data_IF_353852716750
#
_entry.id   IF_353852716750
#
_cell.length_a   1.000
_cell.length_b   1.000
_cell.length_c   1.000
_cell.angle_alpha   90.00
_cell.angle_beta   90.00
_cell.angle_gamma   90.00
#
_symmetry.space_group_name_H-M   'P 1'
#
loop_
_entity.id
_entity.type
_entity.pdbx_description
1 polymer ?
#
# COMPACT_ATOMS: atom_id res chain seq x y z
N UNK A 1 -25.67 74.04 11.41
CA UNK A 1 -26.30 74.49 12.83
C UNK A 1 -26.24 75.63 12.81
N UNK A 2 -26.80 76.63 13.00
CA UNK A 2 -26.33 78.22 13.44
C UNK A 2 -25.20 77.76 14.57
N UNK A 3 -23.74 78.91 14.57
CA UNK A 3 -23.09 79.44 15.68
C UNK A 3 -23.64 80.68 16.17
N UNK A 4 -24.00 80.45 16.79
CA UNK A 4 -24.22 82.17 18.16
C UNK A 4 -23.06 82.20 18.46
N UNK A 5 -22.37 83.73 18.09
CA UNK A 5 -21.54 84.30 19.10
C UNK A 5 -21.48 85.09 20.13
N UNK A 6 -21.82 84.33 21.84
CA UNK A 6 -21.88 85.18 22.54
C UNK A 6 -20.91 86.15 23.07
N UNK A 7 -21.00 86.97 22.73
CA UNK A 7 -20.22 88.01 22.98
C UNK A 7 -20.24 88.54 24.06
N UNK A 8 -19.29 88.41 24.99
CA UNK A 8 -18.88 88.42 26.90
C UNK A 8 -18.80 89.90 27.23
N UNK A 9 -19.52 91.02 27.20
CA UNK A 9 -19.12 91.93 27.59
C UNK A 9 -19.07 91.97 29.08
N UNK A 10 -17.59 92.40 29.04
CA UNK A 10 -16.90 92.75 30.38
C UNK A 10 -17.50 93.68 31.42
N UNK A 11 -18.54 93.44 32.12
CA UNK A 11 -19.09 94.70 32.98
C UNK A 11 -18.00 95.25 33.45
N UNK A 12 -17.64 96.53 33.20
CA UNK A 12 -17.09 97.30 33.93
C UNK A 12 -17.99 98.13 35.20
N UNK A 13 -17.86 97.17 36.07
CA UNK A 13 -18.03 97.29 37.38
C UNK A 13 -17.51 98.84 37.81
N UNK A 14 -18.52 99.97 37.82
CA UNK A 14 -18.14 101.03 38.14
C UNK A 14 -18.44 100.82 40.30
N UNK A 15 -17.27 100.54 40.82
CA UNK A 15 -17.03 100.80 41.75
C UNK A 15 -17.99 102.08 42.24
N UNK A 16 -18.34 102.02 43.26
CA UNK A 16 -19.03 102.92 44.16
C UNK A 16 -18.42 103.29 45.03
N UNK A 17 -18.49 104.77 46.27
CA UNK A 17 -17.77 104.43 47.53
C UNK A 17 -18.24 103.38 47.91
N UNK A 18 -16.98 102.92 49.16
CA UNK A 18 -17.51 101.79 49.18
C UNK A 18 -18.33 101.73 50.28
N UNK A 19 -19.15 100.50 51.16
CA UNK A 19 -20.02 100.27 51.85
C UNK A 19 -19.47 100.85 52.91
N UNK A 20 -18.61 100.81 53.56
CA UNK A 20 -18.19 101.34 54.65
C UNK A 20 -18.57 102.65 54.88
N UNK A 21 -18.06 103.43 53.88
CA UNK A 21 -18.25 105.05 53.79
C UNK A 21 -18.93 105.57 53.81
N UNK A 22 -20.43 104.76 52.83
CA UNK A 22 -21.92 105.01 52.72
C UNK A 22 -22.23 105.24 54.40
N UNK A 23 -21.74 104.15 54.70
CA UNK A 23 -22.39 103.69 56.22
C UNK A 23 -22.08 104.69 57.17
N UNK A 24 -20.38 104.99 56.87
CA UNK A 24 -19.86 105.99 57.80
C UNK A 24 -20.57 107.49 58.01
N UNK A 25 -20.66 108.21 56.73
CA UNK A 25 -21.18 109.11 56.45
C UNK A 25 -22.99 109.24 56.61
N UNK A 26 -23.62 108.04 56.66
CA UNK A 26 -25.33 107.91 57.40
C UNK A 26 -25.21 107.65 58.69
N UNK A 27 -24.39 107.29 59.55
CA UNK A 27 -23.93 107.08 60.90
C UNK A 27 -23.21 108.35 61.28
N UNK A 28 -22.38 109.24 60.61
CA UNK A 28 -22.25 111.05 61.04
C UNK A 28 -23.34 111.76 61.09
N UNK A 29 -24.17 111.75 60.12
CA UNK A 29 -25.22 112.22 59.93
C UNK A 29 -26.61 112.12 60.90
N UNK A 30 -26.91 110.93 61.40
CA UNK A 30 -27.34 110.29 62.11
C UNK A 30 -27.19 110.98 63.64
N UNK A 31 -25.97 110.71 64.11
CA UNK A 31 -25.08 111.46 65.27
C UNK A 31 -25.05 112.80 65.51
N UNK A 32 -24.82 113.52 64.33
CA UNK A 32 -24.71 114.95 63.90
C UNK A 32 -26.36 115.19 64.11
N UNK A 33 -27.31 114.53 63.88
CA UNK A 33 -28.99 114.83 63.76
C UNK A 33 -29.73 114.61 65.07
N UNK A 34 -28.65 113.65 65.95
CA UNK A 34 -29.19 113.47 67.58
C UNK A 34 -28.47 114.57 68.20
N UNK A 35 -27.04 115.23 68.16
CA UNK A 35 -26.50 115.80 69.02
C UNK A 35 -27.20 117.23 69.21
N UNK A 36 -27.88 117.43 67.68
CA UNK A 36 -28.46 118.79 67.43
C UNK A 36 -29.88 118.95 68.43
N UNK A 37 -30.26 117.98 68.83
CA UNK A 37 -31.43 117.27 69.59
C UNK A 37 -32.00 117.36 70.71
N UNK A 38 -30.83 117.19 71.57
CA UNK A 38 -30.84 116.50 72.88
C UNK A 38 -29.49 116.65 73.95
N UNK A 39 -29.93 117.88 74.47
CA UNK A 39 -29.03 118.88 75.43
C UNK A 39 -28.33 117.87 76.75
N UNK A 40 -28.77 116.91 76.66
CA UNK A 40 -28.66 115.95 78.07
C UNK A 40 -27.72 115.27 78.56
N UNK A 41 -26.97 114.52 77.61
CA UNK A 41 -26.37 113.89 77.74
C UNK A 41 -24.61 114.37 77.23
N UNK A 42 -24.03 113.54 77.85
CA UNK A 42 -22.27 113.68 77.80
C UNK A 42 -22.00 112.89 76.14
N UNK A 43 -21.24 114.76 75.66
CA UNK A 43 -21.13 114.84 74.40
C UNK A 43 -19.71 113.49 74.08
N UNK A 44 -18.93 113.79 75.00
CA UNK A 44 -17.81 112.60 75.28
C UNK A 44 -18.22 111.24 74.66
N UNK A 45 -19.09 110.65 76.15
CA UNK A 45 -19.90 109.73 75.50
C UNK A 45 -20.60 109.27 74.26
N UNK A 46 -21.56 110.13 74.10
CA UNK A 46 -21.97 110.22 72.36
C UNK A 46 -20.69 109.66 71.36
N UNK A 47 -19.53 110.85 71.60
CA UNK A 47 -18.61 110.82 70.76
C UNK A 47 -18.15 109.78 70.26
N UNK A 48 -17.73 109.05 71.44
CA UNK A 48 -17.51 107.62 71.84
C UNK A 48 -18.59 106.37 71.05
N UNK A 49 -19.58 106.75 71.13
CA UNK A 49 -20.47 105.96 70.62
C UNK A 49 -20.45 105.57 68.92
N UNK A 50 -20.60 106.89 68.61
CA UNK A 50 -20.72 107.09 67.07
C UNK A 50 -19.49 106.70 66.45
N UNK A 51 -17.89 106.27 67.35
CA UNK A 51 -16.85 106.03 67.20
C UNK A 51 -16.82 104.32 67.11
N UNK A 52 -17.39 104.05 68.10
CA UNK A 52 -17.40 102.60 68.72
C UNK A 52 -18.28 101.97 66.99
N UNK A 53 -19.70 102.78 67.05
CA UNK A 53 -20.40 102.28 66.32
C UNK A 53 -19.89 102.14 64.34
N UNK A 54 -19.54 103.08 64.40
CA UNK A 54 -18.58 103.66 62.82
C UNK A 54 -17.27 102.43 62.80
N UNK A 55 -16.68 101.74 63.86
CA UNK A 55 -15.65 100.88 63.54
C UNK A 55 -16.51 99.55 63.16
N UNK A 56 -17.27 99.05 64.14
CA UNK A 56 -18.37 98.01 64.38
C UNK A 56 -18.97 97.37 62.39
N UNK A 57 -19.81 98.83 62.00
CA UNK A 57 -20.08 98.86 60.99
C UNK A 57 -18.77 98.97 59.79
N UNK A 58 -17.79 99.11 60.01
CA UNK A 58 -16.53 99.14 59.34
C UNK A 58 -16.12 97.78 59.48
N UNK A 59 -15.88 97.06 60.40
CA UNK A 59 -15.37 95.67 60.36
C UNK A 59 -16.56 94.31 59.85
N UNK A 60 -18.10 95.15 59.95
CA UNK A 60 -18.78 94.59 59.46
C UNK A 60 -18.96 94.20 57.89
N UNK A 61 -18.66 95.65 57.65
CA UNK A 61 -18.86 95.56 55.55
C UNK A 61 -17.69 94.91 54.91
N UNK A 62 -16.00 95.13 56.02
CA UNK A 62 -15.15 94.04 55.88
C UNK A 62 -15.53 93.26 55.93
N UNK A 63 -16.12 91.97 56.51
CA UNK A 63 -16.79 91.36 56.78
C UNK A 63 -17.19 90.53 55.57
N UNK A 64 -18.62 91.14 55.62
CA UNK A 64 -19.78 91.35 54.56
C UNK A 64 -19.01 90.70 52.98
N UNK A 65 -17.99 92.10 52.53
CA UNK A 65 -17.13 91.89 51.47
C UNK A 65 -16.33 90.49 50.92
N UNK A 66 -15.49 90.36 51.98
CA UNK A 66 -14.73 89.00 52.05
C UNK A 66 -15.71 87.63 51.87
N UNK A 67 -16.82 87.75 52.50
CA UNK A 67 -18.02 86.76 52.40
C UNK A 67 -18.09 86.44 50.73
N UNK A 68 -18.86 87.69 50.37
CA UNK A 68 -19.18 88.15 48.43
C UNK A 68 -17.82 87.24 48.04
N UNK A 69 -16.33 87.33 48.31
CA UNK A 69 -15.70 86.66 47.50
C UNK A 69 -15.27 85.40 47.67
N UNK A 70 -15.95 84.94 49.17
CA UNK A 70 -15.46 83.28 49.09
C UNK A 70 -17.18 82.71 48.16
N UNK A 71 -17.86 83.37 48.65
CA UNK A 71 -19.54 82.73 47.75
C UNK A 71 -19.05 83.21 46.38
N UNK A 72 -18.56 84.28 45.60
CA UNK A 72 -17.87 84.03 44.07
C UNK A 72 -17.20 83.39 44.24
N UNK A 73 -15.76 82.75 45.02
CA UNK A 73 -15.11 81.74 44.32
C UNK A 73 -15.87 80.90 43.91
N UNK A 74 -16.28 79.81 45.34
CA UNK A 74 -17.30 78.84 45.67
C UNK A 74 -18.07 78.58 44.23
N UNK A 75 -18.76 79.65 44.28
CA UNK A 75 -20.13 79.18 42.87
C UNK A 75 -18.50 79.36 41.27
N UNK A 76 -17.78 80.16 41.00
CA UNK A 76 -16.41 79.64 40.54
C UNK A 76 -16.38 78.17 40.51
N UNK A 77 -15.63 77.66 41.48
CA UNK A 77 -15.14 76.50 41.87
C UNK A 77 -16.14 75.14 41.32
N UNK A 78 -17.54 75.20 41.80
CA UNK A 78 -18.81 74.58 41.53
C UNK A 78 -19.34 74.49 39.96
N UNK A 79 -18.65 75.96 39.49
CA UNK A 79 -18.94 75.66 37.43
C UNK A 79 -17.78 74.77 37.53
N UNK A 80 -16.55 74.91 37.46
CA UNK A 80 -15.73 74.34 36.93
C UNK A 80 -15.40 72.93 37.67
N UNK A 81 -15.96 72.28 38.73
CA UNK A 81 -16.79 71.01 38.91
C UNK A 81 -17.67 70.25 38.41
N UNK A 82 -18.57 71.02 37.65
CA UNK A 82 -19.39 70.84 37.07
C UNK A 82 -19.17 70.81 35.24
N UNK A 83 -18.33 71.04 34.91
CA UNK A 83 -17.71 70.90 33.88
C UNK A 83 -16.12 69.79 33.76
N UNK A 84 -16.13 69.47 34.86
CA UNK A 84 -15.18 68.08 34.63
C UNK A 84 -16.62 67.12 35.10
N UNK A 85 -16.88 67.02 35.61
CA UNK A 85 -18.09 66.16 35.41
C UNK A 85 -18.68 65.41 34.39
N UNK A 86 -19.21 66.82 33.86
CA UNK A 86 -19.38 66.38 32.09
C UNK A 86 -18.11 66.09 31.07
N UNK A 87 -17.14 66.26 31.77
CA UNK A 87 -16.13 65.88 31.20
C UNK A 87 -15.91 64.59 31.02
N UNK A 88 -15.65 63.90 31.80
CA UNK A 88 -15.97 63.04 32.55
C UNK A 88 -16.82 61.85 32.07
N UNK A 89 -18.07 61.85 32.50
CA UNK A 89 -19.42 61.33 32.12
C UNK A 89 -18.94 61.37 30.51
N UNK A 90 -18.59 62.46 29.90
CA UNK A 90 -18.39 62.15 28.02
C UNK A 90 -17.68 60.94 27.72
N UNK A 91 -16.60 61.12 28.35
CA UNK A 91 -15.34 60.51 28.32
C UNK A 91 -15.30 58.81 28.80
N UNK A 92 -16.57 58.61 29.86
CA UNK A 92 -16.96 57.21 30.37
C UNK A 92 -17.81 56.83 29.01
N UNK A 93 -18.57 57.34 28.13
CA UNK A 93 -19.59 57.36 27.37
C UNK A 93 -18.99 57.35 26.24
N UNK A 94 -17.91 57.80 25.81
CA UNK A 94 -16.78 57.20 24.40
C UNK A 94 -16.06 56.37 24.86
N UNK A 95 -15.97 55.96 26.02
CA UNK A 95 -14.61 54.35 26.71
C UNK A 95 -15.76 53.33 26.50
N UNK A 96 -17.01 53.66 26.71
CA UNK A 96 -18.26 52.37 26.71
C UNK A 96 -18.38 51.70 25.41
N UNK A 97 -18.73 52.68 24.76
CA UNK A 97 -18.36 52.91 23.23
C UNK A 97 -17.29 51.93 22.42
N UNK A 98 -16.27 52.16 22.79
CA UNK A 98 -15.10 51.58 22.30
C UNK A 98 -14.88 50.16 23.10
N UNK A 99 -15.41 49.71 24.33
CA UNK A 99 -15.35 48.50 24.72
C UNK A 99 -16.19 47.72 23.53
N UNK A 100 -17.95 48.32 23.67
CA UNK A 100 -18.92 47.82 22.86
C UNK A 100 -18.53 47.34 21.22
N UNK A 101 -17.76 48.29 20.90
CA UNK A 101 -16.79 47.89 19.51
C UNK A 101 -15.55 46.44 19.77
N UNK A 102 -15.14 46.47 20.39
CA UNK A 102 -13.86 45.96 20.71
C UNK A 102 -14.84 44.25 20.48
N UNK A 103 -15.66 44.01 21.49
CA UNK A 103 -16.21 43.10 22.11
C UNK A 103 -16.98 42.42 20.46
N UNK A 104 -17.62 43.21 20.12
CA UNK A 104 -18.74 42.87 18.67
C UNK A 104 -17.55 42.42 17.31
N UNK A 105 -16.33 42.73 17.58
CA UNK A 105 -15.12 42.51 17.01
C UNK A 105 -14.44 41.31 17.48
N UNK A 106 -14.14 40.89 18.64
CA UNK A 106 -14.02 39.83 18.85
C UNK A 106 -14.95 38.72 18.72
N UNK A 107 -16.00 38.95 19.08
CA UNK A 107 -17.12 37.95 18.38
C UNK A 107 -16.92 37.36 17.23
N UNK A 108 -17.18 38.87 16.32
CA UNK A 108 -17.28 38.46 14.60
C UNK A 108 -15.54 37.12 14.81
N UNK A 109 -14.64 38.01 15.13
CA UNK A 109 -13.32 37.21 14.84
C UNK A 109 -13.53 35.60 15.40
N UNK A 110 -13.84 35.25 16.13
CA UNK A 110 -14.35 34.19 16.87
C UNK A 110 -15.40 33.40 16.43
N UNK A 111 -16.33 33.94 15.55
CA UNK A 111 -17.18 33.14 14.45
C UNK A 111 -16.84 32.53 13.60
N UNK A 112 -15.66 33.97 12.79
CA UNK A 112 -14.88 33.75 11.93
C UNK A 112 -13.71 32.29 11.63
N UNK A 113 -12.60 32.57 12.94
CA UNK A 113 -11.90 31.03 13.49
C UNK A 113 -12.85 30.35 13.47
N UNK A 114 -13.60 29.95 14.27
CA UNK A 114 -14.97 29.04 14.67
C UNK A 114 -15.37 28.53 12.52
N UNK A 115 -16.11 29.19 11.87
CA UNK A 115 -16.43 28.84 10.35
C UNK A 115 -15.02 28.36 9.62
N UNK A 116 -13.91 28.81 9.50
CA UNK A 116 -12.75 28.31 9.55
C UNK A 116 -11.67 27.40 10.07
N UNK A 117 -12.38 26.93 11.38
CA UNK A 117 -11.39 25.33 11.85
C UNK A 117 -12.64 24.65 11.14
N UNK A 118 -14.33 24.91 11.35
CA UNK A 118 -14.71 23.46 10.79
C UNK A 118 -15.07 23.07 9.59
N UNK A 119 -14.19 24.26 8.57
CA UNK A 119 -14.08 24.27 7.03
C UNK A 119 -12.76 23.12 6.98
N UNK A 120 -11.59 23.44 7.69
CA UNK A 120 -10.60 22.59 7.67
C UNK A 120 -11.10 21.09 8.39
N UNK A 121 -11.54 21.02 9.17
CA UNK A 121 -12.09 19.70 9.72
C UNK A 121 -12.28 19.05 8.43
N UNK A 122 -14.04 19.58 7.72
CA UNK A 122 -14.01 19.01 6.27
C UNK A 122 -13.10 18.28 5.80
N UNK A 123 -12.51 19.64 5.22
CA UNK A 123 -11.58 19.03 4.40
C UNK A 123 -10.27 17.80 4.70
N UNK A 124 -10.12 17.97 5.96
CA UNK A 124 -9.11 16.47 6.07
C UNK A 124 -10.15 15.48 6.28
N UNK A 125 -11.38 15.61 6.61
CA UNK A 125 -12.03 14.54 6.86
C UNK A 125 -12.32 13.58 5.26
N UNK A 126 -12.48 14.54 4.26
CA UNK A 126 -12.69 14.55 2.45
C UNK A 126 -10.98 14.15 2.42
N UNK A 127 -10.03 14.39 2.88
CA UNK A 127 -9.12 13.61 2.50
C UNK A 127 -8.40 12.41 3.40
N UNK A 128 -8.81 12.15 4.29
CA UNK A 128 -8.94 11.11 4.90
C UNK A 128 -9.28 9.70 4.80
N UNK A 129 -10.59 10.22 4.41
CA UNK A 129 -11.41 9.21 3.31
C UNK A 129 -11.09 8.99 1.95
N UNK A 130 -10.72 10.03 1.28
CA UNK A 130 -9.55 9.55 0.25
C UNK A 130 -8.41 8.60 -0.16
N UNK A 131 -7.92 9.08 0.87
CA UNK A 131 -6.26 8.49 1.30
C UNK A 131 -6.42 7.20 2.12
N UNK A 132 -7.65 6.67 2.75
CA UNK A 132 -7.83 5.33 3.30
C UNK A 132 -8.57 4.10 2.19
N UNK A 133 -9.44 5.03 0.63
CA UNK A 133 -9.68 4.60 -0.60
C UNK A 133 -8.55 4.44 -1.30
N UNK A 134 -7.83 4.74 -1.53
CA UNK A 134 -6.71 4.89 -2.30
C UNK A 134 -5.80 3.69 -1.85
N UNK A 135 -4.83 3.66 -0.10
CA UNK A 135 -4.32 2.56 0.60
C UNK A 135 -5.28 1.32 0.57
N UNK A 136 -6.28 1.35 0.62
CA UNK A 136 -7.25 -0.10 0.44
C UNK A 136 -7.65 -0.80 -1.00
N UNK A 137 -7.57 0.65 -1.93
CA UNK A 137 -7.31 -0.17 -3.60
C UNK A 137 -5.88 -1.04 -3.73
N UNK A 138 -4.84 0.21 -3.29
CA UNK A 138 -3.44 -0.20 -3.77
C UNK A 138 -3.00 -1.80 -2.79
N UNK A 139 -3.71 -1.90 -1.30
CA UNK A 139 -3.59 -3.12 -0.78
C UNK A 139 -4.28 -4.23 -1.33
N UNK A 140 -5.32 -4.06 -1.61
CA UNK A 140 -6.40 -4.80 -2.81
C UNK A 140 -5.61 -5.47 -4.19
N UNK A 141 -5.22 -4.14 -4.89
CA UNK A 141 -4.18 -5.09 -5.82
C UNK A 141 -2.56 -5.37 -5.71
N UNK A 142 -2.34 -5.21 -4.26
CA UNK A 142 -0.81 -5.69 -4.07
C UNK A 142 -1.38 -7.36 -3.48
N UNK A 143 -2.82 -7.59 -3.05
CA UNK A 143 -3.12 -8.31 -2.84
C UNK A 143 -3.49 -9.36 -4.31
N UNK A 144 -4.09 -9.01 -5.34
CA UNK A 144 -4.47 -9.49 -6.46
C UNK A 144 -3.26 -9.93 -7.21
N UNK A 145 -2.33 -8.98 -7.42
CA UNK A 145 -0.62 -9.21 -7.86
C UNK A 145 -0.42 -10.55 -7.10
N UNK A 146 -0.44 -10.72 -6.15
CA UNK A 146 0.00 -11.73 -5.44
C UNK A 146 -0.38 -13.14 -5.67
N UNK A 147 -1.65 -13.06 -5.64
CA UNK A 147 -2.39 -13.84 -5.98
C UNK A 147 -2.37 -14.55 -7.70
N UNK A 148 -2.22 -13.98 -8.28
CA UNK A 148 -2.12 -13.82 -9.89
C UNK A 148 -0.87 -14.58 -10.29
N UNK A 149 0.47 -14.22 -9.31
CA UNK A 149 1.68 -15.11 -9.39
C UNK A 149 1.68 -16.13 -9.14
N UNK A 150 1.07 -16.77 -7.77
CA UNK A 150 0.82 -17.83 -6.65
C UNK A 150 -0.03 -18.67 -7.90
N UNK A 151 -0.50 -18.60 -8.70
CA UNK A 151 -1.62 -19.23 -10.01
C UNK A 151 -1.00 -19.19 -11.49
N UNK A 152 -0.06 -18.56 -11.67
CA UNK A 152 0.48 -18.73 -12.28
C UNK A 152 1.41 -19.82 -12.52
N UNK A 153 2.52 -19.50 -11.11
CA UNK A 153 3.46 -20.27 -10.58
C UNK A 153 2.91 -21.75 -10.04
N UNK A 154 1.22 -21.95 -9.73
CA UNK A 154 1.18 -23.51 -10.07
C UNK A 154 0.75 -23.94 -11.34
N UNK A 155 0.21 -23.46 -11.72
CA UNK A 155 0.01 -23.65 -13.45
C UNK A 155 0.97 -24.06 -14.52
N UNK A 156 2.29 -23.30 -13.96
CA UNK A 156 3.09 -23.59 -14.50
C UNK A 156 3.95 -25.32 -14.10
N UNK A 157 3.53 -25.05 -13.01
CA UNK A 157 4.09 -26.79 -11.69
C UNK A 157 3.20 -27.55 -12.74
N UNK A 158 1.87 -27.74 -12.50
CA UNK A 158 0.80 -28.57 -13.35
C UNK A 158 1.11 -29.05 -14.82
N UNK A 159 1.60 -27.76 -15.66
CA UNK A 159 2.03 -28.35 -17.12
C UNK A 159 3.41 -28.95 -17.07
N UNK A 160 4.27 -28.56 -16.15
CA UNK A 160 5.62 -29.56 -15.77
C UNK A 160 5.14 -30.86 -15.16
N UNK A 161 4.30 -30.95 -14.21
CA UNK A 161 4.09 -32.84 -14.00
C UNK A 161 3.31 -33.46 -14.91
N UNK A 162 2.36 -32.69 -16.10
CA UNK A 162 1.46 -33.37 -16.63
C UNK A 162 2.79 -33.86 -18.05
N UNK A 163 3.42 -32.72 -18.50
CA UNK A 163 4.21 -33.15 -19.33
C UNK A 163 5.26 -34.38 -18.79
N UNK A 164 5.55 -34.44 -17.43
CA UNK A 164 6.48 -35.51 -17.08
C UNK A 164 5.91 -36.94 -17.08
N UNK A 165 4.34 -36.67 -16.51
CA UNK A 165 3.05 -38.46 -16.51
C UNK A 165 3.56 -38.32 -18.37
N UNK A 166 3.40 -37.64 -19.29
CA UNK A 166 2.92 -37.82 -20.62
C UNK A 166 4.62 -38.30 -21.08
N UNK A 167 5.53 -37.86 -20.41
CA UNK A 167 7.17 -38.60 -20.61
C UNK A 167 7.49 -39.92 -20.32
N UNK A 168 6.92 -40.43 -19.09
CA UNK A 168 7.00 -41.09 -18.80
C UNK A 168 6.13 -42.64 -18.95
N UNK A 169 4.50 -42.35 -19.87
CA UNK A 169 3.48 -42.90 -20.08
C UNK A 169 4.31 -43.07 -21.07
N UNK A 170 5.40 -42.20 -22.32
CA UNK A 170 5.32 -43.18 -23.63
C UNK A 170 6.71 -43.97 -23.63
N UNK A 171 8.19 -43.38 -22.17
CA UNK A 171 8.80 -44.50 -22.12
C UNK A 171 8.15 -45.97 -21.98
N UNK A 172 6.77 -45.75 -21.20
CA UNK A 172 6.44 -47.05 -20.33
C UNK A 172 5.57 -48.07 -22.01
N UNK A 173 5.18 -46.95 -22.52
CA UNK A 173 4.28 -47.73 -23.92
C UNK A 173 5.35 -48.16 -25.16
N UNK A 174 6.95 -47.53 -25.23
CA UNK A 174 7.67 -47.53 -26.09
C UNK A 174 8.33 -49.36 -25.60
N UNK A 175 8.53 -49.23 -24.17
CA UNK A 175 9.35 -50.80 -23.66
C UNK A 175 8.32 -51.72 -23.41
N UNK A 176 7.00 -51.56 -23.67
CA UNK A 176 5.95 -51.93 -23.91
C UNK A 176 5.71 -52.82 -25.45
N UNK A 177 6.27 -51.75 -26.35
CA UNK A 177 6.24 -52.45 -27.75
C UNK A 177 7.17 -52.82 -27.91
N UNK A 178 8.67 -52.56 -27.37
CA UNK A 178 9.94 -53.20 -27.72
C UNK A 178 9.81 -54.76 -27.18
N UNK A 179 9.16 -54.60 -25.66
CA UNK A 179 8.95 -56.17 -25.31
C UNK A 179 8.05 -57.11 -26.17
N UNK A 180 6.90 -56.57 -26.87
CA UNK A 180 5.80 -57.62 -27.62
C UNK A 180 6.68 -57.20 -29.59
N UNK A 181 7.26 -56.92 -29.47
CA UNK A 181 8.26 -57.38 -31.16
C UNK A 181 9.05 -58.09 -30.84
N UNK A 182 9.50 -58.30 -29.57
CA UNK A 182 10.78 -59.63 -28.72
C UNK A 182 10.24 -60.63 -29.03
N UNK A 183 8.87 -60.65 -27.93
CA UNK A 183 7.72 -62.19 -28.09
C UNK A 183 7.39 -62.27 -29.50
N UNK A 184 7.15 -61.13 -30.33
CA UNK A 184 6.72 -61.93 -31.83
C UNK A 184 7.96 -62.34 -32.39
N UNK A 185 9.37 -61.84 -32.61
CA UNK A 185 10.17 -61.71 -33.12
C UNK A 185 10.44 -63.33 -32.80
N UNK A 186 10.76 -63.77 -31.47
CA UNK A 186 11.26 -65.45 -30.81
C UNK A 186 10.02 -66.57 -31.14
N UNK A 187 8.58 -65.87 -31.13
CA UNK A 187 8.22 -66.90 -31.33
C UNK A 187 8.01 -66.83 -32.88
N UNK A 188 7.60 -66.09 -33.95
CA UNK A 188 8.77 -66.67 -35.33
C UNK A 188 9.38 -67.28 -35.39
N UNK A 189 10.85 -66.91 -34.83
CA UNK A 189 11.98 -67.24 -34.95
C UNK A 189 11.75 -69.00 -34.50
N UNK A 190 10.71 -69.31 -33.40
CA UNK A 190 10.59 -70.59 -32.92
C UNK A 190 9.85 -71.25 -34.21
N UNK A 191 8.26 -70.76 -34.71
CA UNK A 191 8.08 -71.06 -35.95
C UNK A 191 9.10 -71.30 -37.37
N UNK A 192 9.90 -70.96 -37.15
CA UNK A 192 10.50 -70.82 -38.58
C UNK A 192 11.13 -71.98 -38.31
N UNK A 193 12.00 -72.23 -37.16
CA UNK A 193 13.00 -73.51 -36.59
C UNK A 193 12.08 -74.69 -36.76
N UNK A 194 11.09 -74.57 -36.51
CA UNK A 194 9.97 -76.00 -36.28
C UNK A 194 9.78 -76.22 -37.96
N UNK A 195 9.11 -75.38 -38.61
CA UNK A 195 9.49 -75.58 -40.23
C UNK A 195 10.29 -75.86 -40.77
N UNK A 196 11.77 -75.58 -40.78
CA UNK A 196 13.27 -75.96 -41.23
C UNK A 196 13.61 -76.89 -40.68
N UNK A 197 12.91 -77.53 -39.63
CA UNK A 197 13.38 -78.92 -39.27
C UNK A 197 12.44 -79.88 -39.65
N UNK A 198 10.87 -79.35 -39.98
CA UNK A 198 10.32 -80.27 -41.09
C UNK A 198 10.66 -80.37 -42.32
N UNK A 199 10.85 -79.38 -42.96
CA UNK A 199 11.48 -79.81 -44.77
C UNK A 199 12.76 -80.44 -44.88
N UNK A 200 13.89 -80.08 -43.78
CA UNK A 200 15.15 -81.24 -43.59
C UNK A 200 14.51 -82.68 -43.20
N UNK A 201 13.73 -83.18 -42.32
CA UNK A 201 12.90 -84.36 -42.08
C UNK A 201 12.50 -85.25 -43.31
N UNK A 202 11.72 -84.05 -43.56
CA UNK A 202 10.79 -84.47 -45.31
C UNK A 202 11.88 -84.81 -46.23
N UNK A 203 12.76 -83.66 -46.34
CA UNK A 203 14.18 -83.81 -47.24
C UNK A 203 14.68 -85.79 -46.93
N UNK A 204 15.17 -85.61 -45.97
CA UNK A 204 15.91 -86.84 -45.47
C UNK A 204 15.16 -88.42 -45.91
N UNK A 205 14.18 -87.75 -45.74
CA UNK A 205 12.85 -89.22 -45.93
C UNK A 205 13.19 -89.24 -47.97
N UNK A 206 12.97 -88.44 -48.43
CA UNK A 206 13.06 -88.55 -49.85
C UNK A 206 14.48 -88.93 -50.12
N UNK A 207 15.32 -88.42 -49.83
CA UNK A 207 16.87 -88.77 -49.89
C UNK A 207 17.39 -90.00 -49.61
N UNK A 208 16.29 -90.62 -48.21
CA UNK A 208 16.78 -92.08 -47.69
C UNK A 208 15.91 -93.12 -49.45
N UNK A 209 14.46 -92.49 -49.46
CA UNK A 209 13.90 -93.35 -50.40
C UNK A 209 14.49 -93.36 -51.56
N UNK A 210 15.15 -92.40 -52.46
CA UNK A 210 16.16 -92.41 -53.55
C UNK A 210 17.37 -93.50 -53.34
N UNK A 211 17.77 -92.72 -51.77
CA UNK A 211 19.05 -94.48 -51.51
C UNK A 211 18.52 -95.60 -51.92
N UNK A 212 17.05 -95.83 -51.25
CA UNK A 212 17.10 -97.18 -50.77
C UNK A 212 16.10 -98.17 -52.66
N UNK A 213 15.80 -96.69 -53.34
CA UNK A 213 15.72 -97.34 -54.85
C UNK A 213 16.98 -97.26 -55.37
N UNK A 214 17.69 -96.37 -55.64
CA UNK A 214 19.68 -97.21 -55.85
C UNK A 214 20.15 -98.06 -55.64
N UNK A 215 19.74 -98.20 -54.20
CA UNK A 215 19.79 -99.92 -53.41
C UNK A 215 19.53 -101.12 -54.40
N UNK A 216 18.12 -100.83 -54.37
CA UNK A 216 17.16 -101.66 -55.23
C UNK A 216 17.72 -101.90 -56.68
N UNK A 217 17.77 -100.99 -57.33
CA UNK A 217 18.63 -101.24 -58.55
C UNK A 217 19.81 -101.58 -58.87
N UNK A 218 20.57 -101.66 -57.62
CA UNK A 218 22.10 -102.00 -57.60
C UNK A 218 21.92 -103.49 -56.96
N UNK A 219 20.85 -103.96 -56.11
CA UNK A 219 20.47 -105.28 -56.07
C UNK A 219 19.88 -106.10 -57.31
N UNK A 220 19.25 -105.41 -58.39
CA UNK A 220 18.46 -106.17 -59.50
C UNK A 220 19.47 -106.01 -60.34
N UNK A 221 20.65 -105.18 -60.62
CA UNK A 221 21.71 -105.34 -61.42
C UNK A 221 22.81 -106.02 -60.94
N UNK A 222 23.29 -106.46 -59.86
CA UNK A 222 23.88 -108.07 -59.02
C UNK A 222 22.93 -109.17 -59.61
N UNK A 223 21.63 -109.03 -59.25
CA UNK A 223 20.83 -110.38 -59.60
C UNK A 223 20.73 -110.58 -61.35
N UNK A 224 20.88 -109.77 -61.82
CA UNK A 224 20.62 -109.39 -63.69
C UNK A 224 22.86 -110.24 -63.40
N UNK A 225 23.63 -109.47 -63.01
CA UNK A 225 25.17 -110.03 -63.42
C UNK A 225 25.11 -111.57 -62.65
N UNK A 226 24.32 -112.12 -61.58
CA UNK A 226 24.55 -113.56 -61.09
C UNK A 226 23.66 -114.00 -62.48
N UNK A 227 23.28 -113.49 -63.10
CA UNK A 227 21.89 -114.44 -63.85
C UNK A 227 22.61 -114.68 -65.14
N UNK A 228 23.66 -113.52 -65.55
CA UNK A 228 24.37 -113.13 -66.66
C UNK A 228 25.41 -114.48 -66.77
N UNK A 229 26.19 -114.27 -65.09
CA UNK A 229 27.17 -115.28 -65.03
C UNK A 229 26.53 -117.07 -64.91
N UNK A 230 25.37 -117.30 -64.88
CA UNK A 230 24.58 -118.55 -64.87
C UNK A 230 24.48 -118.81 -66.23
N UNK A 231 24.02 -117.55 -66.95
CA UNK A 231 23.49 -117.93 -68.69
C UNK A 231 25.27 -117.83 -69.35
N UNK A 232 26.37 -117.50 -69.02
CA UNK A 232 27.71 -117.63 -69.66
C UNK A 232 28.21 -118.83 -68.91
N UNK A 233 27.58 -119.44 -68.12
CA UNK A 233 28.39 -120.59 -67.54
C UNK A 233 27.35 -121.90 -68.20
N UNK A 234 26.09 -121.53 -68.59
CA UNK A 234 25.10 -122.78 -69.47
C UNK A 234 25.76 -122.90 -71.06
N UNK A 235 25.53 -121.49 -71.50
CA UNK A 235 26.37 -121.42 -72.72
C UNK A 235 27.65 -121.83 -72.69
N UNK A 236 28.49 -121.92 -72.08
CA UNK A 236 29.59 -122.51 -71.74
C UNK A 236 29.39 -124.56 -72.26
N UNK A 237 28.13 -124.99 -71.63
CA UNK A 237 28.08 -126.13 -71.15
C UNK A 237 27.81 -126.99 -72.58
N UNK A 238 27.66 -126.39 -73.84
CA UNK A 238 27.73 -127.29 -74.88
C UNK A 238 28.24 -127.01 -76.17
N UNK A 239 29.68 -126.97 -75.46
CA UNK A 239 30.92 -127.49 -76.31
C UNK A 239 32.07 -127.85 -75.00
N UNK A 240 32.82 -128.90 -75.63
CA UNK A 240 33.92 -129.94 -75.44
C UNK A 240 35.22 -129.03 -74.48
N UNK A 241 35.84 -129.29 -73.46
CA UNK A 241 35.78 -130.53 -72.65
C UNK A 241 36.92 -131.04 -71.82
N UNK A 242 37.18 -131.73 -70.64
CA UNK A 242 38.26 -132.32 -69.84
C UNK A 242 38.55 -131.87 -68.92
N UNK A 243 39.76 -132.32 -68.30
CA UNK A 243 39.30 -131.48 -66.70
C UNK A 243 40.31 -131.26 -65.59
N UNK A 244 40.40 -130.77 -64.98
CA UNK A 244 40.90 -131.06 -63.49
C UNK A 244 40.40 -130.81 -61.96
N UNK A 245 40.84 -131.87 -61.19
CA UNK A 245 39.45 -131.84 -59.67
C UNK A 245 40.46 -131.24 -58.92
N UNK A 246 39.40 -130.33 -58.00
CA UNK A 246 39.30 -130.30 -56.72
C UNK A 246 39.97 -130.21 -55.49
N UNK A 247 40.22 -128.92 -55.03
CA UNK A 247 39.99 -128.29 -53.68
C UNK A 247 40.19 -129.57 -52.29
N UNK A 248 40.44 -128.90 -51.51
CA UNK A 248 39.86 -127.92 -50.59
C UNK A 248 40.33 -126.61 -49.79
N UNK A 249 39.90 -125.58 -49.63
CA UNK A 249 39.83 -124.77 -48.06
C UNK A 249 40.96 -124.64 -47.19
N UNK A 250 41.56 -123.55 -46.53
CA UNK A 250 41.09 -122.13 -46.27
C UNK A 250 42.07 -121.34 -45.52
N UNK A 251 41.88 -119.90 -44.96
CA UNK A 251 40.70 -119.04 -44.86
C UNK A 251 41.35 -117.48 -44.81
N UNK A 252 40.74 -116.41 -45.37
CA UNK A 252 40.33 -115.28 -44.58
C UNK A 252 41.75 -114.35 -44.19
N UNK A 253 41.68 -112.82 -43.74
CA UNK A 253 42.45 -112.07 -45.22
C UNK A 253 43.51 -111.07 -44.49
N UNK A 254 43.95 -110.48 -44.73
CA UNK A 254 44.30 -108.81 -45.53
C UNK A 254 44.51 -107.44 -44.90
N UNK A 255 45.25 -107.55 -43.36
CA UNK A 255 46.60 -106.89 -44.08
C UNK A 255 46.69 -105.38 -44.58
N UNK A 256 46.76 -104.10 -43.69
CA UNK A 256 47.55 -103.22 -44.12
C UNK A 256 47.31 -102.48 -45.37
N UNK A 257 47.02 -100.71 -45.37
CA UNK A 257 48.00 -99.52 -44.14
C UNK A 257 46.90 -98.54 -44.97
N UNK A 258 47.43 -97.53 -43.67
CA UNK A 258 48.57 -96.21 -43.71
C UNK A 258 48.56 -95.59 -45.20
N UNK A 259 48.73 -94.06 -45.22
CA UNK A 259 48.77 -92.94 -44.69
C UNK A 259 49.18 -91.78 -45.86
N UNK A 260 48.90 -90.15 -45.61
CA UNK A 260 49.12 -89.11 -44.22
C UNK A 260 48.32 -88.22 -44.65
N UNK A 261 48.35 -86.94 -44.18
CA UNK A 261 48.78 -85.94 -44.18
C UNK A 261 48.44 -84.60 -45.32
N UNK A 262 47.32 -83.21 -45.15
CA UNK A 262 47.96 -82.49 -43.68
C UNK A 262 47.72 -81.10 -44.17
N UNK A 263 47.00 -80.14 -43.40
CA UNK A 263 46.87 -78.77 -43.31
C UNK A 263 45.32 -77.77 -43.88
N UNK A 264 45.37 -76.95 -43.58
CA UNK A 264 45.25 -76.06 -42.26
C UNK A 264 44.21 -74.67 -42.29
N UNK A 265 44.96 -74.10 -40.68
CA UNK A 265 44.01 -72.34 -41.07
C UNK A 265 42.46 -72.80 -40.61
N UNK A 266 41.95 -72.31 -39.77
CA UNK A 266 42.33 -70.54 -38.56
C UNK A 266 41.24 -69.53 -39.51
N UNK A 267 40.61 -68.99 -39.30
CA UNK A 267 40.54 -67.39 -38.65
C UNK A 267 39.94 -67.52 -37.51
N UNK A 268 39.94 -66.73 -36.64
CA UNK A 268 39.11 -66.48 -35.38
C UNK A 268 39.50 -64.63 -34.94
N UNK A 269 38.10 -64.11 -35.05
CA UNK A 269 38.43 -62.52 -34.68
C UNK A 269 37.06 -61.96 -33.95
N UNK A 270 37.34 -61.45 -32.98
CA UNK A 270 36.17 -60.14 -31.89
C UNK A 270 34.92 -61.39 -31.88
#
# INVERSE_FOLDING_TARGET
MKRCKVTRRRGMGRRGPPASDVLCGRIASHFACFRAKTFLFDATAVDALERALVVEMRELAKRFTALETTVDSLAADNTSLLETIQSMAKRNDDLVKTCHIAEAEMQRQVHENHMRLHMHMQMWEREKKMLQGRWEMDAAARRQTALDRVLHEAGVREKRHVRQIEQDKNVEIEHLRQHFAVQKETELTMLASQITRRVHHDMEIQVAAILADIYKDQQRNHSKIHQLERDLRDARSLQHATPSAAAPTTTAPTTTQQTFRHQNMHVRAQ
#
